data_IF_337434981521
#
_entry.id   IF_337434981521
#
_cell.length_a   1.000
_cell.length_b   1.000
_cell.length_c   1.000
_cell.angle_alpha   90.00
_cell.angle_beta   90.00
_cell.angle_gamma   90.00
#
_symmetry.space_group_name_H-M   'P 1'
#
loop_
_entity.id
_entity.type
_entity.pdbx_description
1 polymer ?
#
# COMPACT_ATOMS: atom_id res chain seq x y z
N UNK A 1 42.30 -19.33 6.79
CA UNK A 1 41.23 -19.43 7.88
C UNK A 1 40.98 -17.75 7.99
N UNK A 2 41.65 -16.91 8.27
CA UNK A 2 41.32 -15.64 8.94
C UNK A 2 40.59 -14.83 8.06
N UNK A 3 41.30 -15.11 6.19
CA UNK A 3 40.73 -14.26 5.02
C UNK A 3 39.29 -15.09 5.07
N UNK A 4 38.99 -16.31 4.90
CA UNK A 4 37.37 -17.02 5.19
C UNK A 4 36.94 -16.38 6.09
N UNK A 5 36.82 -15.94 7.39
CA UNK A 5 36.39 -15.52 8.16
C UNK A 5 36.01 -14.08 8.31
N UNK A 6 36.55 -13.12 7.91
CA UNK A 6 36.46 -11.78 7.44
C UNK A 6 35.76 -11.79 5.97
N UNK A 7 35.82 -12.56 4.79
CA UNK A 7 34.67 -12.85 3.86
C UNK A 7 33.30 -13.07 4.67
N UNK A 8 33.27 -14.20 5.57
CA UNK A 8 31.87 -14.90 5.72
C UNK A 8 31.32 -13.36 6.86
N UNK A 9 32.07 -12.83 7.45
CA UNK A 9 31.70 -11.84 8.66
C UNK A 9 31.18 -10.45 7.41
N UNK A 10 32.04 -10.26 6.37
CA UNK A 10 31.68 -9.24 5.56
C UNK A 10 30.06 -9.25 4.90
N UNK A 11 30.23 -10.58 4.08
CA UNK A 11 28.91 -11.08 4.08
C UNK A 11 27.99 -11.29 4.23
N UNK A 12 27.47 -11.88 6.18
CA UNK A 12 26.93 -11.50 7.33
C UNK A 12 26.04 -10.16 7.79
N UNK A 13 27.26 -9.55 7.12
CA UNK A 13 27.01 -7.75 7.65
C UNK A 13 25.99 -6.90 6.34
N UNK A 14 26.99 -7.48 5.12
CA UNK A 14 25.87 -6.85 4.06
C UNK A 14 24.71 -7.52 4.08
N UNK A 15 24.33 -8.49 4.39
CA UNK A 15 22.88 -9.32 3.79
C UNK A 15 22.11 -8.39 5.63
N UNK A 16 22.52 -8.74 6.62
CA UNK A 16 21.94 -7.56 7.86
C UNK A 16 21.56 -6.30 7.50
N UNK A 17 22.67 -5.59 6.77
CA UNK A 17 22.39 -4.12 6.01
C UNK A 17 21.20 -4.09 4.99
N UNK A 18 21.40 -4.95 4.38
CA UNK A 18 20.50 -4.97 3.25
C UNK A 18 18.53 -5.39 3.55
N UNK A 19 18.53 -6.37 5.14
CA UNK A 19 17.39 -6.59 5.23
C UNK A 19 17.34 -5.68 6.14
N UNK A 20 17.99 -4.60 7.09
CA UNK A 20 17.25 -3.80 7.44
C UNK A 20 17.05 -2.38 6.38
N UNK A 21 17.50 -2.15 6.05
CA UNK A 21 16.45 -1.17 4.54
C UNK A 21 15.22 -1.81 4.06
N UNK A 22 15.38 -3.09 3.69
CA UNK A 22 14.40 -3.72 3.35
C UNK A 22 13.01 -3.20 4.74
N UNK A 23 13.12 -3.93 5.26
CA UNK A 23 12.08 -3.65 6.45
C UNK A 23 11.80 -2.24 6.46
N UNK A 24 13.05 -1.35 6.83
CA UNK A 24 12.50 0.45 7.11
C UNK A 24 11.99 0.73 5.99
N UNK A 25 12.11 0.32 4.84
CA UNK A 25 11.13 0.39 3.28
C UNK A 25 9.60 0.12 3.70
N UNK A 26 9.51 -0.74 3.75
CA UNK A 26 8.31 -1.80 3.94
C UNK A 26 7.53 -1.01 5.19
N UNK A 27 8.11 -1.11 6.06
CA UNK A 27 7.31 -0.41 7.60
C UNK A 27 6.75 1.10 7.61
N UNK A 28 7.87 1.74 6.89
CA UNK A 28 7.51 3.28 7.14
C UNK A 28 7.28 3.34 5.56
N UNK A 29 6.53 2.42 4.64
CA UNK A 29 6.18 2.71 3.50
C UNK A 29 4.80 3.52 2.91
N UNK A 30 4.26 3.66 3.87
CA UNK A 30 2.40 4.66 3.84
C UNK A 30 3.13 6.32 4.30
N UNK A 31 4.26 6.06 5.24
CA UNK A 31 4.69 7.74 5.33
C UNK A 31 6.23 8.06 3.55
N UNK A 32 6.64 7.29 3.54
CA UNK A 32 6.64 7.61 2.32
C UNK A 32 6.13 7.64 0.78
N UNK A 33 5.28 7.06 0.39
CA UNK A 33 4.05 7.45 0.10
C UNK A 33 3.39 8.50 -0.15
N UNK A 34 3.17 8.97 1.50
CA UNK A 34 2.86 10.82 1.50
C UNK A 34 3.59 11.47 1.09
N UNK A 35 5.21 11.30 0.83
CA UNK A 35 5.84 12.44 0.56
C UNK A 35 6.25 11.80 -0.82
N UNK A 36 5.83 11.07 -1.72
CA UNK A 36 6.44 10.82 -2.61
C UNK A 36 5.93 12.23 -4.07
N UNK A 37 6.79 12.58 -4.65
CA UNK A 37 6.42 12.73 -5.69
C UNK A 37 5.36 11.93 -6.93
N UNK A 38 4.26 12.45 -7.15
CA UNK A 38 3.54 11.12 -7.94
C UNK A 38 2.41 11.46 -9.01
N UNK A 39 1.80 11.05 -9.80
CA UNK A 39 1.02 11.76 -10.95
C UNK A 39 -0.48 11.62 -10.20
N UNK A 40 -0.77 13.12 -10.66
CA UNK A 40 -2.43 13.43 -9.45
C UNK A 40 -3.37 12.49 -9.82
N UNK A 41 -3.58 11.31 -10.57
CA UNK A 41 -4.49 10.12 -10.59
C UNK A 41 -3.98 9.12 -10.03
N UNK A 42 -2.53 8.96 -9.66
CA UNK A 42 -1.80 7.88 -9.29
C UNK A 42 -2.19 8.27 -7.04
N UNK A 43 -2.14 6.79 -7.01
CA UNK A 43 -2.60 6.96 -5.18
C UNK A 43 -1.40 5.83 -4.95
N UNK A 44 -0.18 6.33 -4.38
CA UNK A 44 1.11 5.30 -3.93
C UNK A 44 0.56 5.13 -2.19
N UNK A 45 -0.10 6.09 -1.65
CA UNK A 45 -0.50 5.58 -0.09
C UNK A 45 -1.68 4.78 -0.17
N UNK A 46 -2.64 4.16 -0.70
CA UNK A 46 -3.60 3.33 -1.38
C UNK A 46 -2.63 2.02 -1.30
N UNK A 47 -1.70 2.32 -2.84
CA UNK A 47 -1.21 0.95 -3.26
C UNK A 47 -0.13 0.56 -2.37
N UNK A 48 0.46 1.24 -1.66
CA UNK A 48 1.99 0.68 -0.79
C UNK A 48 1.41 0.68 0.37
N UNK A 49 -0.01 0.56 1.16
CA UNK A 49 -0.58 0.51 2.33
C UNK A 49 -1.28 -0.67 2.00
N UNK A 50 -1.61 -1.83 1.08
CA UNK A 50 -2.18 -3.01 0.45
C UNK A 50 -1.28 -3.74 0.35
N UNK A 51 0.16 -3.14 -0.31
CA UNK A 51 0.68 -4.21 -0.77
C UNK A 51 1.61 -4.54 0.63
N UNK A 52 2.05 -3.58 1.87
CA UNK A 52 2.55 -3.78 2.61
C UNK A 52 1.65 -4.23 4.24
N UNK A 53 0.51 -4.36 4.11
CA UNK A 53 -0.71 -4.37 4.53
C UNK A 53 -0.15 -5.08 6.40
N UNK A 54 0.64 -6.68 5.83
CA UNK A 54 0.84 -7.29 6.84
C UNK A 54 2.26 -6.92 7.71
N UNK A 55 3.02 -5.78 7.61
CA UNK A 55 4.22 -5.61 7.92
C UNK A 55 3.72 -4.22 8.38
N UNK A 56 2.74 -3.32 8.34
CA UNK A 56 2.83 -2.11 8.94
C UNK A 56 1.88 -2.08 10.26
N UNK A 57 1.95 -1.13 10.71
CA UNK A 57 1.01 -0.78 12.05
C UNK A 57 -0.04 -0.81 12.01
N UNK A 58 -1.19 -1.83 12.82
CA UNK A 58 -2.57 -2.21 12.91
C UNK A 58 -3.10 -1.12 13.95
N UNK A 59 -4.07 -0.59 13.53
CA UNK A 59 -5.16 0.15 14.72
C UNK A 59 -5.50 -0.58 15.91
N UNK A 60 -5.38 -0.10 16.76
CA UNK A 60 -5.64 -0.99 18.12
C UNK A 60 -6.96 -1.08 18.74
N UNK A 61 -7.63 -0.10 17.73
CA UNK A 61 -9.68 -0.02 18.01
C UNK A 61 -9.87 -0.83 16.75
N UNK A 62 -10.85 -1.99 16.34
CA UNK A 62 -11.30 -3.39 15.62
C UNK A 62 -12.21 -2.47 14.75
N UNK A 63 -11.80 -1.27 14.43
CA UNK A 63 -13.11 -0.35 13.19
C UNK A 63 -12.55 -1.04 11.97
N UNK A 64 -11.18 -1.53 11.06
CA UNK A 64 -10.47 -1.76 10.45
C UNK A 64 -9.96 -3.44 10.52
N UNK A 65 -10.56 -3.95 9.80
CA UNK A 65 -10.17 -5.98 9.85
C UNK A 65 -9.42 -5.74 8.60
N UNK A 66 -8.13 -6.91 8.60
CA UNK A 66 -7.08 -7.33 7.77
C UNK A 66 -7.72 -8.64 7.45
N UNK A 67 -7.27 -8.80 5.73
CA UNK A 67 -7.47 -10.66 5.96
C UNK A 67 -6.06 -10.57 5.21
N UNK A 68 -5.51 -12.01 4.67
CA UNK A 68 -4.35 -12.38 4.21
C UNK A 68 -4.20 -13.85 3.06
N UNK A 69 -5.61 -14.31 3.65
CA UNK A 69 -5.61 -15.73 3.10
C UNK A 69 -5.55 -14.71 1.19
N UNK A 70 -4.62 -15.55 0.62
CA UNK A 70 -4.40 -15.37 -0.81
C UNK A 70 -3.87 -13.99 -1.37
N UNK A 71 -4.42 -12.87 -0.78
CA UNK A 71 -4.57 -11.59 -1.27
C UNK A 71 -4.70 -10.55 0.37
N UNK A 72 -3.58 -9.62 0.14
CA UNK A 72 -3.72 -8.37 1.42
C UNK A 72 -5.00 -7.85 1.18
N UNK A 73 -6.00 -7.73 2.14
CA UNK A 73 -7.25 -7.23 2.55
C UNK A 73 -7.24 -5.82 3.53
N UNK A 74 -7.63 -4.57 3.33
CA UNK A 74 -8.39 -4.21 4.41
C UNK A 74 -9.88 -3.83 4.12
N UNK A 75 -10.63 -3.97 5.47
CA UNK A 75 -12.12 -3.94 5.41
C UNK A 75 -12.67 -3.27 6.94
N UNK A 76 -13.48 -3.01 6.81
CA UNK A 76 -14.67 -2.11 7.52
C UNK A 76 -15.23 -3.05 8.30
N UNK A 77 -15.29 -2.96 9.25
CA UNK A 77 -16.14 -4.17 10.29
C UNK A 77 -17.15 -3.45 10.28
N UNK A 78 -17.85 -2.33 10.47
CA UNK A 78 -19.83 -2.32 10.27
C UNK A 78 -19.58 -1.94 9.12
N UNK A 79 -19.08 -1.77 7.84
CA UNK A 79 -19.78 -1.17 6.77
C UNK A 79 -19.10 -2.87 5.57
N UNK A 80 -19.97 -2.60 4.47
CA UNK A 80 -19.69 -3.95 3.30
C UNK A 80 -18.55 -3.00 2.23
N UNK A 81 -17.08 -2.54 3.07
CA UNK A 81 -16.37 -2.33 2.20
C UNK A 81 -15.03 -3.17 2.34
N UNK A 82 -14.51 -3.28 1.36
CA UNK A 82 -12.35 -4.00 1.34
C UNK A 82 -12.37 -3.45 0.11
N UNK A 83 -11.02 -2.70 0.17
CA UNK A 83 -9.85 -2.95 -0.71
C UNK A 83 -9.10 -4.13 -0.37
N UNK A 84 -8.33 -4.49 -1.82
CA UNK A 84 -7.33 -5.18 -1.89
C UNK A 84 -6.63 -5.42 -3.07
N UNK A 85 -5.33 -6.04 -3.04
CA UNK A 85 -5.06 -6.02 -4.08
C UNK A 85 -3.91 -6.97 -4.78
N UNK A 86 -4.07 -7.44 -6.05
CA UNK A 86 -2.96 -8.68 -6.46
C UNK A 86 -1.68 -8.16 -6.84
N UNK A 87 -0.57 -8.55 -7.38
CA UNK A 87 0.39 -8.08 -8.01
C UNK A 87 0.49 -6.91 -9.06
N UNK A 88 -0.68 -7.43 -9.46
CA UNK A 88 -1.18 -6.65 -11.01
C UNK A 88 -2.60 -5.19 -10.89
N UNK A 89 -3.34 -5.60 -9.72
CA UNK A 89 -4.39 -4.22 -9.37
C UNK A 89 -4.89 -4.23 -8.28
N UNK A 90 -5.85 -3.63 -8.27
CA UNK A 90 -6.14 -3.30 -6.84
C UNK A 90 -7.87 -3.19 -7.37
N UNK A 91 -8.76 -3.70 -6.31
CA UNK A 91 -9.97 -4.05 -6.09
C UNK A 91 -10.49 -3.48 -4.95
N UNK A 92 -11.53 -2.37 -5.08
CA UNK A 92 -12.95 -1.73 -3.84
C UNK A 92 -13.86 -2.58 -3.99
N UNK A 93 -13.86 -2.99 -3.33
CA UNK A 93 -15.67 -3.70 -3.42
C UNK A 93 -16.65 -3.22 -2.20
N UNK A 94 -17.52 -2.88 -2.53
CA UNK A 94 -18.81 -2.02 -1.99
C UNK A 94 -20.39 -2.72 -2.14
N UNK A 95 -20.68 -3.68 -1.32
CA UNK A 95 -21.78 -4.08 -1.61
C UNK A 95 -21.38 -5.02 -3.11
N UNK A 96 -22.35 -4.87 -4.15
CA UNK A 96 -22.11 -5.17 -5.56
C UNK A 96 -21.49 -4.26 -6.38
N UNK A 97 -20.72 -3.41 -5.49
CA UNK A 97 -19.88 -2.17 -6.67
C UNK A 97 -18.68 -2.87 -6.53
N UNK A 98 -17.90 -2.68 -7.81
CA UNK A 98 -16.44 -3.06 -8.08
C UNK A 98 -16.36 -1.66 -8.63
N UNK A 99 -14.88 -1.13 -8.50
CA UNK A 99 -13.68 0.05 -8.50
C UNK A 99 -12.78 -0.61 -8.68
N UNK A 100 -12.14 -0.48 -9.59
CA UNK A 100 -10.96 -1.46 -9.72
C UNK A 100 -9.22 -0.36 -10.12
N UNK A 101 -8.84 -0.48 -10.13
CA UNK A 101 -7.38 0.66 -9.70
C UNK A 101 -6.02 -0.03 -10.56
N UNK A 102 -5.28 0.51 -11.15
CA UNK A 102 -4.05 -0.60 -11.67
C UNK A 102 -2.91 -0.05 -10.26
N UNK A 103 -1.42 -0.73 -10.90
CA UNK A 103 -0.37 -1.07 -9.71
C UNK A 103 0.22 0.52 -9.43
N UNK A 104 0.09 1.49 -9.76
CA UNK A 104 -0.07 2.92 -9.29
C UNK A 104 -1.39 3.88 -8.69
N UNK A 105 -2.07 2.67 -8.56
CA UNK A 105 -3.49 2.93 -7.51
C UNK A 105 -4.12 3.98 -8.27
N UNK A 106 -4.11 4.20 -9.84
CA UNK A 106 -5.01 5.12 -10.57
C UNK A 106 -6.28 4.26 -11.01
N UNK A 107 -7.48 4.52 -10.18
CA UNK A 107 -8.79 4.28 -11.00
C UNK A 107 -9.09 3.90 -12.41
N UNK A 108 -9.41 3.47 -13.11
CA UNK A 108 -9.32 2.79 -14.56
C UNK A 108 -10.99 2.30 -14.80
N UNK A 109 -11.66 1.35 -13.96
CA UNK A 109 -13.02 1.01 -14.33
C UNK A 109 -13.80 0.87 -13.25
N UNK A 110 -14.83 0.98 -13.31
CA UNK A 110 -16.26 0.70 -12.28
C UNK A 110 -17.12 -0.42 -12.63
N UNK A 111 -17.96 -1.48 -12.46
CA UNK A 111 -18.34 -2.21 -12.84
C UNK A 111 -19.51 -2.59 -11.26
N UNK A 112 -20.92 -2.69 -11.76
CA UNK A 112 -21.64 -3.47 -10.77
C UNK A 112 -22.29 -4.77 -11.06
N UNK A 113 -21.78 -5.89 -10.09
CA UNK A 113 -21.79 -6.85 -10.10
C UNK A 113 -23.38 -7.18 -10.74
N UNK A 114 -23.73 -8.21 -11.60
CA UNK A 114 -24.81 -8.32 -12.66
C UNK A 114 -25.88 -7.48 -13.58
N UNK A 115 -25.08 -6.21 -13.35
CA UNK A 115 -25.35 -5.26 -14.51
C UNK A 115 -24.61 -4.42 -15.45
N UNK A 116 -24.53 -4.25 -16.42
CA UNK A 116 -24.17 -3.40 -17.19
C UNK A 116 -24.70 -2.17 -17.37
N UNK A 117 -24.35 -1.09 -16.52
CA UNK A 117 -25.45 0.07 -16.39
C UNK A 117 -23.86 1.43 -17.05
N UNK A 118 -24.25 2.03 -18.05
CA UNK A 118 -23.77 3.63 -18.11
C UNK A 118 -22.96 4.03 -16.93
N UNK A 119 -22.07 4.94 -16.68
CA UNK A 119 -22.08 5.26 -15.16
C UNK A 119 -21.11 6.53 -15.86
N UNK A 120 -20.67 7.51 -15.25
CA UNK A 120 -20.02 9.11 -15.20
C UNK A 120 -18.59 7.93 -14.52
N UNK A 121 -17.18 8.50 -15.26
CA UNK A 121 -16.21 7.52 -14.77
C UNK A 121 -15.65 8.83 -13.37
N UNK A 122 -15.77 9.71 -13.55
CA UNK A 122 -15.24 10.86 -12.89
C UNK A 122 -16.13 10.69 -11.51
N UNK A 123 -17.42 10.48 -11.15
CA UNK A 123 -18.26 10.82 -10.18
C UNK A 123 -17.98 9.16 -9.67
N UNK A 124 -17.34 8.07 -10.32
CA UNK A 124 -17.48 6.91 -9.83
C UNK A 124 -15.43 7.03 -9.18
N UNK A 125 -14.40 7.35 -10.01
CA UNK A 125 -13.52 7.91 -9.79
C UNK A 125 -13.68 8.87 -8.16
N UNK A 126 -14.70 9.35 -7.97
CA UNK A 126 -14.32 10.32 -6.79
C UNK A 126 -14.57 9.35 -5.72
N UNK A 127 -15.91 8.89 -5.71
CA UNK A 127 -16.75 7.72 -5.19
C UNK A 127 -15.77 6.83 -4.63
N UNK A 128 -15.24 6.23 -5.49
CA UNK A 128 -14.17 4.96 -4.96
C UNK A 128 -12.68 5.73 -4.23
N UNK A 129 -12.23 7.20 -4.40
CA UNK A 129 -11.37 7.45 -3.16
C UNK A 129 -11.61 7.78 -1.69
N UNK A 130 -13.38 8.58 -1.87
CA UNK A 130 -13.82 8.59 -0.07
C UNK A 130 -13.95 6.94 0.07
N UNK A 131 -14.66 6.36 -0.68
CA UNK A 131 -14.39 4.77 -0.19
C UNK A 131 -13.19 4.32 0.03
N UNK A 132 -12.03 3.84 -0.42
CA UNK A 132 -10.95 3.96 0.05
C UNK A 132 -10.21 4.44 1.19
N UNK A 133 -10.50 5.51 0.72
CA UNK A 133 -10.27 6.73 2.75
C UNK A 133 -10.92 6.40 4.08
N UNK A 134 -12.00 6.51 3.67
CA UNK A 134 -13.37 5.17 4.33
C UNK A 134 -12.44 3.69 5.49
N UNK A 135 -11.83 3.75 4.77
CA UNK A 135 -10.94 2.11 4.76
C UNK A 135 -9.83 2.45 5.57
N UNK A 136 -9.07 2.86 4.63
CA UNK A 136 -7.42 3.22 5.04
C UNK A 136 -7.19 4.53 5.55
N UNK A 137 -7.57 5.50 6.31
CA UNK A 137 -7.41 7.02 6.88
C UNK A 137 -7.08 6.05 8.47
N UNK A 138 -7.77 5.40 8.98
CA UNK A 138 -7.51 4.80 10.02
C UNK A 138 -6.13 4.42 10.26
N UNK A 139 -5.85 3.65 9.24
CA UNK A 139 -4.58 2.81 9.21
C UNK A 139 -3.40 3.96 8.94
N UNK A 140 -3.51 4.90 8.00
CA UNK A 140 -3.09 5.74 7.90
C UNK A 140 -2.53 7.13 9.03
N UNK A 141 -3.99 7.05 9.68
CA UNK A 141 -2.91 8.33 11.07
C UNK A 141 -2.35 7.87 12.25
N UNK A 142 -1.75 6.46 12.33
CA UNK A 142 -1.16 5.57 13.27
C UNK A 142 0.62 5.60 12.85
N UNK A 143 0.51 5.90 11.34
CA UNK A 143 1.86 5.48 10.75
C UNK A 143 2.57 6.15 11.41
N UNK A 144 3.83 5.39 11.47
CA UNK A 144 5.09 6.46 12.08
C UNK A 144 6.00 6.80 11.14
N UNK A 145 6.90 7.87 11.24
CA UNK A 145 7.64 8.68 10.87
C UNK A 145 9.06 7.88 10.83
N UNK A 146 9.74 7.68 10.15
CA UNK A 146 10.79 6.75 10.16
C UNK A 146 11.93 7.82 10.59
N UNK A 147 12.94 7.36 12.05
CA UNK A 147 13.28 8.15 12.08
C UNK A 147 14.52 8.76 11.73
N UNK A 148 14.67 10.13 12.67
CA UNK A 148 15.62 11.24 11.08
C UNK A 148 17.34 11.00 10.84
N UNK A 149 17.67 9.61 11.10
CA UNK A 149 19.24 8.67 11.01
C UNK A 149 18.71 7.66 9.74
N UNK A 150 17.67 7.45 9.76
CA UNK A 150 17.31 6.20 9.08
C UNK A 150 15.92 6.53 8.11
N UNK A 151 16.04 7.85 7.96
CA UNK A 151 15.12 8.45 6.46
C UNK A 151 15.47 7.80 5.46
N UNK A 152 14.86 6.89 4.76
CA UNK A 152 15.14 6.64 3.21
C UNK A 152 14.11 6.76 2.38
N UNK A 153 13.74 7.92 1.79
CA UNK A 153 12.78 8.59 0.98
C UNK A 153 14.20 8.77 -0.01
N UNK A 154 14.87 9.35 0.00
CA UNK A 154 15.77 9.17 -1.18
C UNK A 154 15.78 7.56 -2.08
N UNK A 155 16.34 6.45 -1.49
CA UNK A 155 16.17 5.37 -1.61
C UNK A 155 14.70 5.19 -2.24
N UNK A 156 13.56 4.99 -1.63
CA UNK A 156 12.06 4.91 -2.00
C UNK A 156 11.96 4.96 -2.75
N UNK A 157 11.62 6.56 -3.13
CA UNK A 157 11.83 7.48 -4.67
C UNK A 157 12.82 6.80 -5.67
N UNK A 158 13.64 5.94 -5.40
CA UNK A 158 14.58 5.61 -6.78
C UNK A 158 13.46 4.11 -6.80
N UNK A 159 13.08 2.67 -6.11
CA UNK A 159 12.82 1.80 -6.81
C UNK A 159 11.09 2.06 -6.30
N UNK A 160 10.64 3.10 -5.56
CA UNK A 160 9.01 2.99 -6.03
C UNK A 160 8.52 3.74 -6.85
N UNK A 161 8.93 4.82 -6.91
CA UNK A 161 8.64 6.54 -7.33
C UNK A 161 8.62 6.17 -9.18
N UNK A 162 9.06 5.43 -10.44
CA UNK A 162 8.27 5.02 -11.49
C UNK A 162 7.28 4.52 -11.54
N UNK A 163 6.63 3.85 -10.67
CA UNK A 163 5.39 3.24 -10.60
C UNK A 163 4.80 3.78 -10.38
N UNK A 164 4.51 5.74 -10.00
CA UNK A 164 3.60 6.78 -9.86
C UNK A 164 3.95 7.42 -10.53
N UNK A 165 4.38 7.91 -11.68
CA UNK A 165 4.91 8.49 -12.86
C UNK A 165 3.45 8.86 -13.89
#
# INVERSE_FOLDING_TARGET
MKKFLITLISLVLLFKIGFEIHHNLVYYSVYYAQHLNHNKDADPVMALLIDNLDAIPRPENSTIGYDFDGINIAYHNYKNIQVGGLISSYDLYNNRNVYSFDTSGKFYEYTMMGSEIPYNFKEKQEEAKKLVYDIIQPVIDIQPEPPKYANLQWIFNIIYGRRFQ
#
